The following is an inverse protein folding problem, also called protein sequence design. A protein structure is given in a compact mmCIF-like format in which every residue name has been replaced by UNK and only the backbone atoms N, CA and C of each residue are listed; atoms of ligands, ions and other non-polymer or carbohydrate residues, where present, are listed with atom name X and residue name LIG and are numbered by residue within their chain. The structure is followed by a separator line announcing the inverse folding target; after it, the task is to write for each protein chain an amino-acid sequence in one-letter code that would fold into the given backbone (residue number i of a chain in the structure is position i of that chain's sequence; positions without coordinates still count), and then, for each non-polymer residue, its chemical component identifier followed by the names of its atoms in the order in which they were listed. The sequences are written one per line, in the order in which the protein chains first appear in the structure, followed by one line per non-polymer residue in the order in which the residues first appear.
data_IF_409825591265
#
_entry.id   IF_409825591265
#
_cell.length_a   1.000
_cell.length_b   1.000
_cell.length_c   1.000
_cell.angle_alpha   90.00
_cell.angle_beta   90.00
_cell.angle_gamma   90.00
#
_symmetry.space_group_name_H-M   'P 1'
#
loop_
_entity.id
_entity.type
_entity.pdbx_description
1 polymer ?
#
# COMPACT_ATOMS: atom_id res chain seq x y z
N UNK A 1 57.65 -88.81 -15.11
CA UNK A 1 56.22 -88.28 -14.32
C UNK A 1 55.84 -86.97 -14.25
N UNK A 2 56.28 -86.58 -15.05
CA UNK A 2 56.05 -84.71 -15.50
C UNK A 2 54.83 -84.37 -16.28
N UNK A 3 54.67 -84.89 -17.43
CA UNK A 3 53.92 -84.43 -18.04
C UNK A 3 52.26 -84.14 -17.58
N UNK A 4 51.78 -84.89 -17.03
CA UNK A 4 49.99 -85.52 -16.62
C UNK A 4 50.08 -84.42 -15.24
N UNK A 5 50.67 -83.97 -14.41
CA UNK A 5 50.70 -83.04 -13.28
C UNK A 5 50.83 -81.40 -13.82
N UNK A 6 51.31 -81.43 -15.01
CA UNK A 6 51.43 -79.98 -15.18
C UNK A 6 50.09 -79.47 -16.54
N UNK A 7 49.82 -80.49 -17.11
CA UNK A 7 48.41 -80.23 -18.17
C UNK A 7 47.38 -80.43 -17.21
N UNK A 8 47.36 -80.95 -15.69
CA UNK A 8 46.42 -81.51 -14.21
C UNK A 8 46.33 -79.64 -14.07
N UNK A 9 47.77 -78.81 -13.68
CA UNK A 9 47.78 -77.52 -13.58
C UNK A 9 47.33 -76.49 -14.69
N UNK A 10 47.78 -76.72 -15.38
CA UNK A 10 47.02 -75.98 -16.87
C UNK A 10 45.21 -75.96 -17.04
N UNK A 11 44.88 -77.01 -17.01
CA UNK A 11 43.49 -77.19 -16.61
C UNK A 11 43.10 -76.53 -15.55
N UNK A 12 43.35 -76.94 -14.30
CA UNK A 12 42.90 -75.80 -13.06
C UNK A 12 43.31 -74.77 -13.40
N UNK A 13 44.28 -73.95 -13.69
CA UNK A 13 44.21 -72.26 -13.74
C UNK A 13 43.29 -72.07 -14.85
N UNK A 14 43.45 -72.84 -16.25
CA UNK A 14 42.62 -71.99 -17.29
C UNK A 14 40.69 -72.15 -16.59
N UNK A 15 40.16 -73.51 -15.96
CA UNK A 15 38.91 -73.35 -15.15
C UNK A 15 39.11 -72.15 -14.13
N UNK A 16 39.94 -71.90 -13.22
CA UNK A 16 40.21 -70.72 -12.49
C UNK A 16 39.73 -69.65 -13.11
N UNK A 17 40.41 -69.08 -14.10
CA UNK A 17 40.59 -67.78 -14.71
C UNK A 17 39.45 -67.81 -15.64
N UNK A 18 38.63 -68.99 -16.52
CA UNK A 18 37.09 -68.72 -16.58
C UNK A 18 36.50 -68.43 -15.48
N UNK A 19 36.35 -69.05 -14.37
CA UNK A 19 35.48 -68.57 -13.51
C UNK A 19 35.78 -66.92 -12.88
N UNK A 20 36.79 -66.69 -13.09
CA UNK A 20 36.70 -65.22 -12.36
C UNK A 20 36.38 -64.26 -13.94
N UNK A 21 36.64 -64.63 -14.77
CA UNK A 21 36.09 -64.26 -16.24
C UNK A 21 34.58 -64.22 -16.27
N UNK A 22 33.81 -65.43 -16.00
CA UNK A 22 32.32 -65.45 -15.53
C UNK A 22 32.02 -64.59 -14.27
N UNK A 23 32.60 -64.39 -13.04
CA UNK A 23 32.19 -63.61 -12.25
C UNK A 23 32.58 -62.25 -12.54
N UNK A 24 33.12 -61.70 -13.27
CA UNK A 24 33.47 -60.18 -13.37
C UNK A 24 32.43 -60.13 -14.59
N UNK A 25 31.91 -60.80 -15.54
CA UNK A 25 31.06 -60.54 -16.83
C UNK A 25 29.80 -60.24 -15.78
N UNK A 26 29.42 -61.43 -15.22
CA UNK A 26 28.31 -61.39 -13.99
C UNK A 26 27.69 -59.86 -13.53
N UNK A 27 29.35 -59.83 -12.56
CA UNK A 27 29.24 -58.29 -11.95
C UNK A 27 29.12 -57.22 -12.76
N UNK A 28 29.66 -57.50 -14.44
CA UNK A 28 29.37 -56.09 -15.14
C UNK A 28 27.99 -55.82 -15.43
N UNK A 29 27.34 -57.04 -15.91
CA UNK A 29 26.08 -57.42 -16.62
C UNK A 29 24.83 -56.16 -15.21
N UNK A 30 24.98 -56.84 -14.02
CA UNK A 30 24.79 -56.46 -12.60
C UNK A 30 24.78 -54.95 -12.20
N UNK A 31 25.86 -54.33 -12.75
CA UNK A 31 26.18 -52.77 -12.62
C UNK A 31 26.02 -52.54 -14.03
N UNK A 32 25.94 -52.65 -15.15
CA UNK A 32 25.33 -52.00 -16.26
C UNK A 32 23.53 -51.93 -15.98
N UNK A 33 23.37 -52.99 -15.39
CA UNK A 33 21.50 -53.41 -15.24
C UNK A 33 20.89 -52.09 -13.92
N UNK A 34 21.91 -52.01 -13.64
CA UNK A 34 21.48 -51.11 -11.79
C UNK A 34 21.88 -50.02 -12.28
N UNK A 35 21.30 -49.07 -13.41
CA UNK A 35 21.23 -47.31 -13.47
C UNK A 35 20.69 -47.21 -12.24
N UNK A 36 20.53 -46.38 -11.35
CA UNK A 36 19.98 -45.35 -10.47
C UNK A 36 19.41 -44.63 -11.39
N UNK A 37 17.94 -44.68 -10.75
CA UNK A 37 17.24 -43.78 -11.48
C UNK A 37 17.49 -42.28 -11.26
N UNK A 38 17.76 -41.81 -12.23
CA UNK A 38 18.14 -40.25 -12.51
C UNK A 38 16.23 -39.66 -11.66
N UNK A 39 16.91 -38.92 -10.09
CA UNK A 39 15.93 -38.38 -9.97
C UNK A 39 15.99 -37.00 -10.16
N UNK A 40 14.59 -35.71 -10.50
CA UNK A 40 14.87 -34.36 -10.18
C UNK A 40 14.66 -34.58 -8.69
N UNK A 41 15.06 -33.61 -8.24
CA UNK A 41 15.02 -33.04 -6.70
C UNK A 41 14.38 -31.02 -7.16
N UNK A 42 13.55 -31.03 -6.15
CA UNK A 42 12.40 -29.90 -6.09
C UNK A 42 12.76 -29.80 -4.66
N UNK A 43 12.03 -28.25 -4.60
CA UNK A 43 12.06 -27.70 -3.22
C UNK A 43 10.18 -27.12 -3.03
N UNK A 44 9.49 -27.24 -2.11
CA UNK A 44 8.52 -26.71 -1.88
C UNK A 44 8.74 -25.27 -1.60
N UNK A 45 7.75 -24.39 -2.27
CA UNK A 45 7.99 -22.71 -2.20
C UNK A 45 6.39 -22.31 -2.28
N UNK A 46 6.19 -21.26 -1.09
CA UNK A 46 5.48 -20.33 -0.93
C UNK A 46 5.57 -18.96 -1.61
N UNK A 47 4.23 -18.44 -2.19
CA UNK A 47 4.85 -16.58 -1.85
C UNK A 47 4.81 -16.56 -0.40
N UNK A 48 5.66 -15.30 -0.44
CA UNK A 48 5.48 -14.80 0.72
C UNK A 48 5.23 -12.93 0.50
N UNK A 49 4.30 -12.38 1.31
CA UNK A 49 4.52 -10.95 1.11
C UNK A 49 5.34 -10.54 2.52
N UNK A 50 5.59 -9.17 2.39
CA UNK A 50 6.36 -8.80 3.55
C UNK A 50 5.67 -7.58 4.41
N UNK A 51 4.78 -7.30 5.40
CA UNK A 51 4.90 -6.29 6.21
C UNK A 51 5.85 -5.42 6.50
N UNK A 52 5.29 -4.37 6.04
CA UNK A 52 6.64 -3.17 6.50
C UNK A 52 5.61 -1.78 7.28
N UNK A 53 6.32 -0.96 7.96
CA UNK A 53 5.68 -0.05 8.38
C UNK A 53 5.93 1.24 7.48
N UNK A 54 4.80 2.00 7.98
CA UNK A 54 4.51 2.98 6.68
C UNK A 54 5.24 4.39 7.43
N UNK A 55 5.14 4.40 8.36
CA UNK A 55 5.35 5.10 9.76
C UNK A 55 6.70 5.10 10.68
N UNK A 56 7.47 6.06 10.51
CA UNK A 56 8.06 5.81 12.08
C UNK A 56 7.85 5.16 13.23
N UNK A 57 8.31 4.28 14.35
CA UNK A 57 7.80 4.33 15.42
C UNK A 57 8.47 3.60 16.36
N UNK A 58 8.09 3.39 17.33
CA UNK A 58 8.70 2.49 18.51
C UNK A 58 7.57 0.97 18.72
N UNK A 59 7.84 -0.19 18.17
CA UNK A 59 7.30 -1.72 18.28
C UNK A 59 6.84 -1.51 19.56
N UNK A 60 5.47 -0.97 20.04
CA UNK A 60 4.71 -1.08 21.62
C UNK A 60 4.23 -2.99 21.72
N UNK A 61 3.70 -3.30 20.63
CA UNK A 61 3.57 -4.70 20.93
C UNK A 61 3.37 -5.39 19.64
N UNK A 62 3.31 -6.57 19.64
CA UNK A 62 3.59 -7.77 18.21
C UNK A 62 2.54 -8.76 18.74
N UNK A 63 1.16 -8.60 18.08
CA UNK A 63 -0.02 -9.57 18.69
C UNK A 63 -0.15 -11.06 18.43
N UNK A 64 1.23 -11.41 17.42
CA UNK A 64 0.87 -12.47 16.74
C UNK A 64 2.66 -13.51 16.90
N UNK A 65 2.70 -14.99 16.61
CA UNK A 65 3.99 -15.50 16.97
C UNK A 65 4.16 -16.23 15.79
N UNK A 66 5.38 -16.23 14.97
CA UNK A 66 6.20 -17.07 14.34
C UNK A 66 5.10 -18.65 14.22
N UNK A 67 4.96 -19.14 12.67
CA UNK A 67 4.29 -19.88 12.54
C UNK A 67 2.06 -19.89 13.25
N UNK A 68 1.99 -18.78 13.65
CA UNK A 68 0.78 -18.77 13.32
C UNK A 68 0.04 -18.09 12.27
N UNK A 69 -1.07 -19.15 12.05
CA UNK A 69 -1.82 -18.72 10.65
C UNK A 69 -2.96 -17.03 11.40
N UNK A 70 -3.07 -16.55 10.59
CA UNK A 70 -3.71 -15.35 10.52
C UNK A 70 -4.55 -14.97 8.78
N UNK A 71 -5.31 -14.29 9.14
CA UNK A 71 -6.74 -14.01 8.24
C UNK A 71 -6.37 -12.36 8.00
N UNK A 72 -6.81 -11.92 6.94
CA UNK A 72 -6.81 -10.83 6.47
C UNK A 72 -7.64 -9.81 7.06
N UNK A 73 -6.78 -8.28 7.51
CA UNK A 73 -7.05 -7.92 8.51
C UNK A 73 -7.18 -8.20 10.08
N UNK A 74 -6.78 -9.44 10.23
CA UNK A 74 -5.83 -9.42 11.92
C UNK A 74 -4.63 -8.76 11.75
N UNK A 75 -4.96 -7.37 13.36
CA UNK A 75 -3.67 -7.17 13.82
C UNK A 75 -2.70 -7.66 14.24
N UNK A 76 -1.61 -7.53 13.61
CA UNK A 76 -0.27 -7.98 13.74
C UNK A 76 0.81 -7.23 14.28
N UNK A 77 0.94 -6.12 14.65
CA UNK A 77 1.77 -5.02 15.37
C UNK A 77 1.32 -3.80 15.50
N UNK A 78 1.64 -3.26 16.96
CA UNK A 78 1.29 -1.71 17.15
C UNK A 78 2.11 -0.96 17.40
N UNK A 79 2.43 0.25 16.37
CA UNK A 79 3.42 1.10 16.99
C UNK A 79 3.15 2.40 18.11
N UNK A 80 3.92 3.10 18.84
CA UNK A 80 3.83 3.79 19.43
C UNK A 80 4.89 5.18 18.70
N UNK A 81 4.28 5.77 18.41
CA UNK A 81 4.51 7.13 17.27
C UNK A 81 3.57 8.34 17.88
N UNK A 82 4.38 9.02 18.92
CA UNK A 82 3.85 10.00 20.11
C UNK A 82 4.26 10.85 18.78
N UNK A 83 5.11 11.42 18.17
CA UNK A 83 5.08 12.38 17.00
C UNK A 83 3.97 12.63 16.05
N UNK A 84 3.32 11.46 15.46
CA UNK A 84 1.94 11.52 15.03
C UNK A 84 0.81 12.29 15.81
N UNK A 85 0.48 11.35 17.23
CA UNK A 85 -0.05 12.19 18.16
C UNK A 85 -0.10 13.70 18.44
N UNK A 86 1.55 14.54 18.55
CA UNK A 86 1.23 16.06 18.18
C UNK A 86 0.71 16.14 17.59
N UNK A 87 1.04 15.58 16.16
CA UNK A 87 0.87 16.33 14.97
C UNK A 87 -0.36 16.50 14.67
N UNK A 88 -1.80 15.23 15.20
CA UNK A 88 -2.93 15.51 15.47
C UNK A 88 -3.15 16.23 15.81
N UNK A 89 -2.88 16.38 17.26
CA UNK A 89 -3.55 17.76 18.25
C UNK A 89 -3.39 18.86 17.62
N UNK A 90 -2.39 19.13 16.76
CA UNK A 90 -1.93 20.24 16.13
C UNK A 90 -2.85 20.81 14.85
N UNK A 91 -2.67 19.63 14.32
CA UNK A 91 -3.86 19.59 13.12
C UNK A 91 -5.73 19.61 13.53
N UNK A 92 -5.81 19.33 14.37
CA UNK A 92 -7.30 19.44 15.21
C UNK A 92 -6.94 21.29 15.78
N UNK A 93 -6.36 21.44 16.11
CA UNK A 93 -6.30 22.54 16.95
C UNK A 93 -6.21 24.13 15.40
N UNK A 94 -5.79 23.46 14.15
CA UNK A 94 -5.64 24.39 13.14
C UNK A 94 -7.64 24.42 12.41
N UNK A 95 -7.56 23.38 12.27
CA UNK A 95 -9.24 23.08 11.97
C UNK A 95 -10.17 23.79 13.14
N UNK A 96 -10.18 24.25 14.35
CA UNK A 96 -10.63 24.45 15.62
C UNK A 96 -10.43 25.89 14.76
N UNK A 97 -9.41 26.51 14.56
CA UNK A 97 -9.63 27.79 14.70
C UNK A 97 -10.20 28.09 13.14
N UNK A 98 -10.15 27.41 12.27
CA UNK A 98 -10.55 27.75 11.16
C UNK A 98 -12.28 27.59 11.03
N UNK A 99 -12.95 26.72 11.67
CA UNK A 99 -13.88 26.50 11.87
C UNK A 99 -14.19 27.90 12.74
N UNK A 100 -13.52 28.43 13.60
CA UNK A 100 -14.72 29.48 14.23
C UNK A 100 -14.37 30.91 13.34
N UNK A 101 -13.40 30.78 12.09
CA UNK A 101 -13.03 31.68 11.68
C UNK A 101 -14.54 31.61 10.44
N UNK A 102 -14.57 30.54 9.97
CA UNK A 102 -15.93 30.22 9.13
C UNK A 102 -17.32 30.51 9.55
N UNK A 103 -17.38 30.30 10.67
CA UNK A 103 -18.18 30.31 11.86
C UNK A 103 -18.49 32.07 12.01
N UNK A 104 -17.29 32.92 12.12
CA UNK A 104 -18.07 34.01 12.03
C UNK A 104 -17.95 34.93 10.78
N UNK A 105 -17.50 34.28 9.99
CA UNK A 105 -17.99 35.05 8.38
C UNK A 105 -18.85 35.02 8.12
N UNK A 106 -19.67 33.45 8.11
CA UNK A 106 -21.09 33.63 7.97
C UNK A 106 -22.01 34.02 8.77
N UNK A 107 -21.81 34.44 10.16
CA UNK A 107 -22.67 35.00 11.20
C UNK A 107 -22.45 36.32 10.82
N UNK A 108 -21.83 36.73 10.28
CA UNK A 108 -21.78 38.63 9.67
C UNK A 108 -21.19 39.52 10.55
N UNK A 109 -22.05 40.75 10.40
CA UNK A 109 -22.03 41.61 12.03
C UNK A 109 -23.20 41.26 12.62
N UNK A 110 -22.18 41.84 13.69
CA UNK A 110 -23.47 41.34 15.48
C UNK A 110 -24.42 42.19 16.01
N UNK A 111 -25.37 41.86 16.15
CA UNK A 111 -26.93 42.44 16.10
C UNK A 111 -26.90 43.97 16.85
N UNK A 112 -25.99 43.87 17.51
CA UNK A 112 -26.07 45.42 18.08
C UNK A 112 -25.59 46.57 16.93
N UNK A 113 -24.26 46.19 16.16
CA UNK A 113 -23.84 47.03 14.74
C UNK A 113 -25.21 46.92 13.63
N UNK A 114 -25.94 46.06 13.44
CA UNK A 114 -26.99 46.00 12.97
C UNK A 114 -27.85 46.98 13.63
N UNK A 115 -28.44 47.02 14.79
CA UNK A 115 -29.34 47.82 15.47
C UNK A 115 -28.91 49.50 15.54
N UNK A 116 -27.39 49.61 15.58
CA UNK A 116 -27.15 51.09 15.83
C UNK A 116 -26.89 51.22 14.56
N UNK A 117 -26.57 50.63 13.58
CA UNK A 117 -25.96 51.00 11.99
C UNK A 117 -27.93 51.41 11.57
N UNK A 118 -29.22 50.88 12.24
CA UNK A 118 -30.37 50.91 11.35
C UNK A 118 -30.72 52.41 12.71
N UNK A 119 -30.31 52.67 13.67
CA UNK A 119 -30.52 53.75 14.76
C UNK A 119 -30.02 55.09 13.73
N UNK A 120 -28.92 55.11 13.63
CA UNK A 120 -28.78 56.23 12.73
C UNK A 120 -28.99 56.37 10.98
N UNK A 121 -29.54 55.28 10.69
CA UNK A 121 -30.62 55.54 9.42
C UNK A 121 -31.64 56.14 9.22
N UNK A 122 -32.06 55.84 10.62
CA UNK A 122 -33.81 56.22 11.01
C UNK A 122 -33.16 57.90 11.46
N UNK A 123 -32.23 58.46 12.33
CA UNK A 123 -32.19 59.59 12.69
C UNK A 123 -31.77 60.65 10.92
N UNK A 124 -31.66 60.28 10.49
CA UNK A 124 -30.92 60.56 9.02
C UNK A 124 -32.42 60.73 8.15
N UNK A 125 -33.17 59.97 7.80
CA UNK A 125 -34.74 59.51 7.58
C UNK A 125 -35.26 60.37 8.11
N UNK A 126 -35.35 60.71 9.36
CA UNK A 126 -36.21 61.86 10.28
C UNK A 126 -35.85 63.20 9.57
N UNK A 127 -34.15 63.14 9.79
CA UNK A 127 -33.89 64.82 8.99
C UNK A 127 -34.37 65.47 7.63
N UNK A 128 -34.05 64.34 6.80
CA UNK A 128 -34.88 64.11 5.77
C UNK A 128 -36.23 64.75 5.39
N UNK A 129 -36.78 64.00 6.47
CA UNK A 129 -38.34 64.62 6.18
C UNK A 129 -39.04 65.86 6.78
N UNK A 130 -37.82 66.23 7.27
CA UNK A 130 -37.61 67.54 7.96
C UNK A 130 -37.60 68.79 6.93
N UNK A 131 -36.42 68.54 6.13
CA UNK A 131 -35.79 69.71 4.73
C UNK A 131 -36.79 69.22 4.00
N UNK A 132 -37.08 68.21 3.51
CA UNK A 132 -38.25 68.00 2.25
C UNK A 132 -39.58 68.88 2.93
N UNK A 133 -39.80 68.91 3.49
CA UNK A 133 -40.82 69.61 4.06
C UNK A 133 -40.84 71.52 4.22
N UNK A 134 -39.38 71.31 4.47
CA UNK A 134 -39.14 72.76 4.86
C UNK A 134 -38.93 73.51 2.87
N UNK A 135 -38.52 72.71 2.44
CA UNK A 135 -37.85 72.62 0.82
C UNK A 135 -39.29 72.79 0.32
N UNK A 136 -40.02 72.44 0.19
CA UNK A 136 -41.71 72.17 -0.57
C UNK A 136 -42.44 73.75 -0.44
N UNK A 137 -42.04 73.85 1.34
CA UNK A 137 -42.69 74.93 1.86
C UNK A 137 -41.83 76.12 1.04
N UNK A 138 -40.73 76.36 1.18
CA UNK A 138 -40.09 77.47 0.57
C UNK A 138 -40.22 77.43 -1.27
N UNK A 139 -40.21 76.40 -1.75
CA UNK A 139 -40.71 76.26 -3.33
C UNK A 139 -42.19 77.09 -3.72
N UNK A 140 -43.23 76.57 -2.91
CA UNK A 140 -44.75 76.77 -2.99
C UNK A 140 -44.40 78.52 -2.60
N UNK A 141 -43.85 79.21 -1.97
CA UNK A 141 -43.93 80.52 -1.18
C UNK A 141 -42.92 81.18 -2.85
N UNK A 142 -41.62 80.50 -3.35
CA UNK A 142 -40.97 81.02 -4.33
C UNK A 142 -42.35 81.13 -5.76
N UNK A 143 -42.79 80.23 -5.52
CA UNK A 143 -43.74 80.22 -6.86
C UNK A 143 -44.84 81.56 -6.50
N UNK A 144 -44.72 81.71 -5.81
CA UNK A 144 -45.93 82.73 -5.41
C UNK A 144 -45.70 84.17 -5.21
N UNK A 145 -44.18 84.36 -5.59
CA UNK A 145 -43.02 85.65 -5.04
C UNK A 145 -43.09 86.05 -4.32
N UNK A 146 -43.07 85.16 -3.34
CA UNK A 146 -42.56 85.96 -1.14
C UNK A 146 -41.93 85.61 -1.24
N UNK A 147 -40.85 84.46 -1.90
CA UNK A 147 -39.29 84.20 -1.31
C UNK A 147 -38.42 84.86 -2.64
N UNK A 148 -37.01 85.40 -2.32
CA UNK A 148 -35.74 85.48 -3.20
C UNK A 148 -35.44 83.84 -3.96
N UNK A 149 -34.81 83.95 -4.80
CA UNK A 149 -34.64 82.43 -5.43
C UNK A 149 -33.38 81.94 -4.79
N UNK A 150 -32.60 82.78 -3.88
CA UNK A 150 -31.09 82.37 -2.98
C UNK A 150 -32.18 81.79 -2.07
N UNK A 151 -33.06 82.00 -1.14
CA UNK A 151 -33.59 81.18 0.08
C UNK A 151 -34.14 80.22 -0.60
N UNK A 152 -35.03 79.90 -1.96
CA UNK A 152 -35.18 78.32 -2.61
C UNK A 152 -34.24 77.69 -2.84
N UNK A 153 -32.89 78.05 -3.47
CA UNK A 153 -31.81 77.87 -3.80
C UNK A 153 -30.75 77.26 -1.98
N UNK A 154 -30.69 77.75 -1.13
CA UNK A 154 -30.43 77.60 -0.02
C UNK A 154 -30.76 76.03 0.93
N UNK A 155 -32.88 76.32 0.62
CA UNK A 155 -33.13 75.31 0.89
C UNK A 155 -33.43 73.90 0.31
N UNK A 156 -33.08 74.42 -1.00
CA UNK A 156 -32.78 72.99 -1.87
C UNK A 156 -31.19 72.32 -1.39
N UNK A 157 -30.28 73.21 -1.30
CA UNK A 157 -29.23 72.47 -1.26
C UNK A 157 -29.12 71.68 0.06
N UNK A 158 -29.70 72.58 1.17
CA UNK A 158 -30.28 71.71 2.44
C UNK A 158 -30.99 70.12 2.15
N UNK A 159 -31.97 70.42 1.35
CA UNK A 159 -32.78 68.86 1.17
C UNK A 159 -32.14 67.97 0.84
N UNK A 160 -30.83 68.50 -0.42
CA UNK A 160 -30.07 68.06 -1.21
C UNK A 160 -29.04 67.32 -0.65
N UNK A 161 -28.23 67.65 0.20
CA UNK A 161 -27.45 67.55 1.55
C UNK A 161 -27.96 66.23 2.48
N UNK A 162 -29.03 66.37 2.81
CA UNK A 162 -30.17 65.52 3.57
C UNK A 162 -30.54 64.01 3.10
N UNK A 163 -30.88 63.94 1.49
CA UNK A 163 -31.17 62.69 0.67
C UNK A 163 -29.61 62.15 0.59
N UNK A 164 -28.52 63.22 0.28
CA UNK A 164 -27.37 62.54 0.78
C UNK A 164 -26.85 61.80 1.97
N UNK A 165 -26.97 62.83 3.08
CA UNK A 165 -27.12 61.76 4.20
C UNK A 165 -27.81 60.88 4.48
N UNK A 166 -29.08 60.72 3.91
CA UNK A 166 -29.83 59.43 4.26
C UNK A 166 -29.65 58.17 4.04
N UNK A 167 -29.21 58.35 2.24
CA UNK A 167 -28.52 57.24 1.29
C UNK A 167 -26.96 57.05 2.06
N UNK A 168 -26.46 57.68 2.35
CA UNK A 168 -25.30 57.19 2.84
C UNK A 168 -25.44 56.84 4.32
N UNK A 169 -26.19 56.62 5.27
CA UNK A 169 -26.74 55.87 6.45
C UNK A 169 -27.18 54.56 5.95
N UNK A 170 -28.22 54.40 4.48
CA UNK A 170 -28.96 53.48 4.74
C UNK A 170 -27.82 52.76 4.15
N UNK A 171 -26.43 52.53 3.67
CA UNK A 171 -25.87 51.97 3.05
C UNK A 171 -25.20 51.54 4.10
N UNK A 172 -24.72 51.84 4.78
CA UNK A 172 -24.05 51.90 5.85
C UNK A 172 -25.76 50.16 6.82
N UNK A 173 -25.82 50.77 7.08
CA UNK A 173 -27.44 50.11 7.56
C UNK A 173 -27.23 48.41 6.31
N UNK A 174 -27.30 48.67 5.03
CA UNK A 174 -27.61 47.79 3.95
C UNK A 174 -26.00 46.57 4.27
N UNK A 175 -24.89 47.70 4.24
CA UNK A 175 -23.65 46.46 4.92
C UNK A 175 -23.66 45.84 6.03
N UNK A 176 -24.11 46.33 7.28
CA UNK A 176 -24.30 45.88 8.31
C UNK A 176 -25.29 44.30 8.36
N UNK A 177 -26.31 44.57 7.31
CA UNK A 177 -27.29 43.75 7.25
C UNK A 177 -26.66 42.96 6.81
N UNK A 178 -26.03 42.60 5.44
CA UNK A 178 -25.50 41.65 4.44
C UNK A 178 -23.84 41.01 4.89
N UNK A 179 -23.70 42.18 5.80
CA UNK A 179 -22.61 41.20 6.63
C UNK A 179 -21.18 40.96 5.27
N UNK A 180 -20.50 40.35 5.58
CA UNK A 180 -19.47 39.25 5.08
C UNK A 180 -19.92 39.29 3.67
N UNK A 181 -18.86 40.08 2.26
CA UNK A 181 -18.79 39.62 1.04
C UNK A 181 -18.96 38.07 1.08
N UNK A 182 -19.87 37.72 -0.29
CA UNK A 182 -19.64 35.69 -0.46
C UNK A 182 -18.13 35.48 -0.96
N UNK A 183 -17.29 36.56 -1.37
CA UNK A 183 -15.51 36.03 -1.40
C UNK A 183 -14.88 35.78 -0.15
N UNK A 184 -15.30 36.74 0.92
CA UNK A 184 -14.66 36.28 2.15
C UNK A 184 -14.93 35.15 3.28
N UNK A 185 -16.43 34.96 2.72
CA UNK A 185 -17.38 33.46 3.02
C UNK A 185 -16.74 32.34 2.23
N UNK A 186 -16.71 32.41 1.15
CA UNK A 186 -15.85 31.35 0.72
C UNK A 186 -14.44 30.73 1.00
N UNK A 187 -13.55 31.79 1.22
CA UNK A 187 -12.16 31.71 1.16
C UNK A 187 -12.42 31.21 3.06
N UNK A 188 -13.13 31.84 3.76
CA UNK A 188 -13.07 30.96 4.96
C UNK A 188 -13.18 29.77 5.07
N UNK A 189 -14.30 29.30 4.43
CA UNK A 189 -14.84 27.96 3.93
C UNK A 189 -13.79 27.31 3.16
N UNK A 190 -13.22 27.98 2.05
CA UNK A 190 -12.16 27.14 2.11
C UNK A 190 -11.11 26.99 2.69
N UNK A 191 -10.11 27.57 3.43
CA UNK A 191 -9.37 27.57 4.37
C UNK A 191 -10.00 26.21 5.57
N UNK A 192 -11.28 26.47 5.84
CA UNK A 192 -11.54 25.00 6.92
C UNK A 192 -11.57 23.79 5.89
N UNK A 193 -12.01 23.40 4.87
CA UNK A 193 -11.60 22.40 4.12
C UNK A 193 -10.29 21.90 3.47
N UNK A 194 -9.33 23.50 3.98
CA UNK A 194 -7.70 22.95 3.79
C UNK A 194 -7.47 22.52 5.42
N UNK A 195 -8.07 22.99 6.23
CA UNK A 195 -7.81 21.97 7.54
C UNK A 195 -8.11 21.01 7.81
N UNK A 196 -9.45 20.51 7.22
CA UNK A 196 -10.02 18.85 7.29
C UNK A 196 -9.29 18.45 6.51
N UNK A 197 -8.80 18.74 5.40
CA UNK A 197 -7.69 17.80 4.61
C UNK A 197 -6.63 17.25 5.13
N UNK A 198 -6.00 18.39 6.09
CA UNK A 198 -4.85 17.92 6.98
C UNK A 198 -5.29 16.65 8.30
N UNK A 199 -6.10 17.50 8.76
CA UNK A 199 -6.60 16.10 9.88
C UNK A 199 -7.32 14.92 8.99
N UNK A 200 -7.55 14.92 7.96
CA UNK A 200 -7.40 13.58 7.69
C UNK A 200 -6.03 12.35 7.11
N UNK A 201 -5.06 13.49 6.54
CA UNK A 201 -3.70 13.09 6.43
C UNK A 201 -3.07 12.51 7.90
N UNK A 202 -3.85 13.28 8.64
CA UNK A 202 -2.98 12.78 9.67
C UNK A 202 -3.19 11.53 9.96
N UNK A 203 -5.15 11.51 10.28
CA UNK A 203 -5.21 10.42 10.36
C UNK A 203 -5.24 8.99 9.84
N UNK A 204 -4.96 9.20 8.69
CA UNK A 204 -4.24 8.38 7.41
C UNK A 204 -3.21 7.52 8.21
N UNK A 205 -2.10 8.70 8.71
CA UNK A 205 -1.24 8.31 9.25
C UNK A 205 -1.07 7.40 10.50
N UNK A 206 -2.11 7.34 11.22
CA UNK A 206 -2.54 6.91 12.59
C UNK A 206 -2.69 5.62 12.54
N UNK A 207 -3.86 5.64 11.34
CA UNK A 207 -4.29 3.64 11.15
C UNK A 207 -3.31 3.39 10.86
N UNK A 208 -2.27 3.54 9.91
CA UNK A 208 -0.80 2.82 9.47
C UNK A 208 -0.03 2.67 11.04
N UNK A 209 -0.62 2.85 11.95
CA UNK A 209 0.37 2.70 13.41
C UNK A 209 -0.29 1.43 13.72
N UNK A 210 -1.46 1.04 13.35
CA UNK A 210 -1.37 -0.38 13.63
C UNK A 210 -1.99 -1.47 12.19
N UNK A 211 -0.74 -2.49 12.53
CA UNK A 211 -0.25 -2.84 11.34
C UNK A 211 -0.76 -4.56 11.24
N UNK A 212 -2.02 -4.62 10.53
CA UNK A 212 -2.33 -5.74 9.97
C UNK A 212 -2.57 -6.54 8.72
N UNK A 213 -3.12 -7.56 8.73
CA UNK A 213 -2.77 -8.63 7.53
C UNK A 213 -3.23 -8.17 6.21
N UNK A 214 -3.02 -8.17 5.47
CA UNK A 214 -3.36 -7.67 3.62
C UNK A 214 -4.31 -9.12 3.34
N UNK A 215 -3.51 -9.85 3.37
CA UNK A 215 -4.14 -11.41 2.72
C UNK A 215 -3.94 -12.76 4.24
N UNK A 216 -4.86 -13.52 4.00
CA UNK A 216 -5.02 -14.48 5.09
C UNK A 216 -3.78 -15.67 4.60
N UNK A 217 -2.71 -15.80 5.75
CA UNK A 217 -1.42 -16.79 6.04
C UNK A 217 -0.78 -17.12 6.80
N UNK A 218 0.57 -17.42 7.17
CA UNK A 218 1.09 -18.21 8.31
C UNK A 218 2.13 -17.04 8.29
N UNK A 219 2.49 -16.70 9.49
CA UNK A 219 3.48 -15.92 10.25
C UNK A 219 4.75 -16.81 9.73
N UNK A 220 5.60 -16.24 8.88
CA UNK A 220 6.82 -16.94 8.62
C UNK A 220 8.45 -16.75 9.66
N UNK A 221 8.40 -14.90 9.67
CA UNK A 221 9.77 -14.47 9.91
C UNK A 221 8.46 -13.14 11.08
N UNK A 222 9.33 -12.58 11.93
CA UNK A 222 8.88 -11.38 12.34
C UNK A 222 10.25 -10.96 13.08
N UNK A 223 10.93 -10.09 11.80
CA UNK A 223 12.46 -9.31 12.12
C UNK A 223 12.53 -8.39 13.50
N UNK A 224 11.62 -7.36 13.89
CA UNK A 224 11.95 -6.70 14.83
C UNK A 224 11.49 -7.08 16.54
N UNK A 225 11.92 -6.58 17.46
CA UNK A 225 11.89 -7.00 19.04
C UNK A 225 10.79 -5.86 19.16
N UNK A 226 9.86 -6.02 20.35
CA UNK A 226 9.14 -5.76 21.11
C UNK A 226 10.65 -4.45 21.62
N UNK A 227 9.78 -3.15 21.28
CA UNK A 227 10.74 -1.73 22.18
C UNK A 227 11.59 -0.98 21.50
N UNK A 228 11.84 -1.88 20.11
CA UNK A 228 12.32 -1.34 19.15
C UNK A 228 11.99 -0.39 18.24
N UNK A 229 12.65 1.15 17.45
CA UNK A 229 12.90 1.79 16.65
C UNK A 229 13.20 0.88 15.14
N UNK A 230 11.56 1.39 14.31
CA UNK A 230 11.64 1.02 13.07
C UNK A 230 11.29 2.25 12.00
N UNK A 231 11.83 2.45 11.10
CA UNK A 231 12.00 3.42 9.71
C UNK A 231 10.70 3.29 9.16
N UNK A 232 10.61 4.30 8.07
CA UNK A 232 9.60 4.01 7.42
C UNK A 232 9.93 3.07 6.05
N UNK A 233 9.01 2.07 5.69
CA UNK A 233 9.66 1.24 4.72
C UNK A 233 10.12 -0.35 5.41
N UNK A 234 10.69 -0.22 6.93
CA UNK A 234 11.52 -1.21 7.47
C UNK A 234 10.33 -2.46 7.75
N UNK A 235 11.09 -3.44 7.43
CA UNK A 235 10.23 -4.54 7.08
C UNK A 235 9.92 -5.06 8.54
N UNK A 236 8.89 -5.74 9.01
CA UNK A 236 8.11 -5.86 10.26
C UNK A 236 7.85 -7.53 10.64
N UNK A 237 7.68 -7.99 9.66
CA UNK A 237 7.17 -9.44 9.66
C UNK A 237 7.04 -10.30 7.95
N UNK A 238 7.41 -11.60 7.76
CA UNK A 238 6.92 -11.91 6.68
C UNK A 238 6.21 -13.11 6.68
N UNK A 239 4.88 -13.04 6.01
CA UNK A 239 3.46 -13.67 5.47
C UNK A 239 3.70 -15.10 4.80
N UNK A 240 3.53 -16.16 4.82
CA UNK A 240 3.60 -17.26 3.97
C UNK A 240 2.02 -17.55 3.55
N UNK A 241 1.52 -17.36 2.05
CA UNK A 241 0.17 -17.22 1.47
C UNK A 241 0.44 -19.00 1.15
N UNK A 242 0.14 -19.80 2.56
CA UNK A 242 -0.05 -21.05 2.04
C UNK A 242 -0.64 -21.75 0.82
N UNK A 243 -2.35 -21.38 0.88
CA UNK A 243 -2.38 -21.82 -0.63
C UNK A 243 -2.46 -20.89 -2.08
N UNK A 244 -1.10 -20.40 -1.87
CA UNK A 244 -0.04 -19.97 -3.42
C UNK A 244 1.17 -20.83 -3.16
N UNK A 245 1.02 -22.48 -3.21
CA UNK A 245 2.27 -23.01 -3.27
C UNK A 245 2.73 -23.61 -4.48
N UNK A 246 4.12 -24.01 -4.63
CA UNK A 246 4.49 -24.52 -6.03
C UNK A 246 5.74 -25.13 -5.54
N UNK A 247 6.34 -26.07 -6.38
CA UNK A 247 7.63 -27.06 -6.00
C UNK A 247 8.20 -26.24 -7.16
N UNK A 248 9.78 -25.70 -6.53
CA UNK A 248 10.37 -25.61 -8.03
C UNK A 248 11.56 -26.36 -7.76
N UNK A 249 12.00 -26.94 -9.01
CA UNK A 249 12.93 -27.91 -9.72
C UNK A 249 13.92 -27.18 -10.37
N UNK A 250 15.60 -27.32 -9.85
CA UNK A 250 16.37 -27.04 -10.73
C UNK A 250 16.93 -28.25 -11.87
N UNK A 251 16.49 -28.06 -12.81
CA UNK A 251 16.91 -29.11 -13.83
C UNK A 251 17.88 -29.20 -14.88
N UNK A 252 18.67 -29.43 -15.15
CA UNK A 252 19.84 -30.20 -16.40
C UNK A 252 18.54 -29.92 -17.89
N UNK A 253 19.41 -29.44 -18.52
CA UNK A 253 19.28 -28.63 -20.26
C UNK A 253 18.58 -30.58 -20.54
N UNK A 254 19.30 -31.35 -20.39
CA UNK A 254 19.54 -32.68 -20.61
C UNK A 254 18.31 -33.72 -20.15
N UNK A 255 17.37 -33.01 -18.93
CA UNK A 255 16.55 -33.66 -18.32
C UNK A 255 15.49 -32.94 -18.56
N UNK A 256 14.92 -32.01 -19.19
CA UNK A 256 13.80 -31.34 -19.63
C UNK A 256 13.25 -32.06 -20.59
N UNK A 257 13.42 -32.93 -21.25
CA UNK A 257 12.33 -33.83 -22.16
C UNK A 257 11.11 -34.01 -21.88
N UNK A 258 10.56 -34.74 -20.44
CA UNK A 258 9.70 -35.24 -19.60
C UNK A 258 9.02 -34.02 -19.08
N UNK A 259 9.49 -32.54 -18.93
CA UNK A 259 8.80 -31.18 -18.07
C UNK A 259 8.60 -29.96 -18.63
N UNK A 260 7.81 -30.64 -19.91
CA UNK A 260 7.49 -29.21 -20.57
C UNK A 260 6.52 -28.90 -19.81
N UNK A 261 6.23 -27.44 -20.83
CA UNK A 261 5.31 -26.80 -19.81
C UNK A 261 3.45 -26.99 -20.03
N UNK A 262 3.08 -27.10 -19.01
CA UNK A 262 2.15 -27.67 -18.91
C UNK A 262 1.57 -29.46 -18.96
N UNK A 263 2.81 -30.01 -18.60
CA UNK A 263 3.10 -31.47 -17.88
C UNK A 263 2.58 -31.45 -17.15
N UNK A 264 1.74 -32.80 -16.69
CA UNK A 264 1.95 -33.48 -15.18
C UNK A 264 2.32 -34.38 -15.37
N UNK A 265 3.32 -34.18 -13.66
CA UNK A 265 3.85 -35.10 -13.43
C UNK A 265 3.55 -36.15 -11.88
N UNK A 266 4.04 -37.05 -11.57
CA UNK A 266 4.04 -37.58 -9.90
C UNK A 266 5.12 -36.96 -9.71
N UNK A 267 4.62 -36.32 -8.14
CA UNK A 267 6.43 -35.53 -7.24
C UNK A 267 6.02 -36.50 -5.96
N UNK A 268 6.67 -37.29 -5.37
CA UNK A 268 6.97 -37.57 -4.49
C UNK A 268 7.48 -37.01 -3.40
N UNK A 269 6.83 -36.30 -2.22
CA UNK A 269 6.89 -35.88 -0.86
C UNK A 269 7.58 -36.59 -0.03
N UNK A 270 8.59 -36.65 0.65
CA UNK A 270 9.36 -38.03 1.52
C UNK A 270 8.90 -37.44 2.70
N UNK A 271 9.11 -36.25 3.41
CA UNK A 271 8.64 -35.58 4.84
C UNK A 271 7.01 -36.71 4.71
N UNK A 272 6.34 -36.67 3.89
CA UNK A 272 4.63 -37.12 3.74
C UNK A 272 4.80 -38.71 3.24
N UNK A 273 5.58 -39.09 3.03
CA UNK A 273 5.37 -40.54 2.58
C UNK A 273 4.17 -40.29 1.31
N UNK A 274 4.10 -39.35 0.61
CA UNK A 274 3.17 -38.69 -0.09
C UNK A 274 3.32 -39.02 -1.79
N UNK A 275 2.66 -39.03 -2.76
CA UNK A 275 3.15 -38.86 -4.08
C UNK A 275 2.21 -37.41 -4.36
N UNK A 276 2.19 -36.86 -5.20
CA UNK A 276 1.10 -35.80 -5.21
C UNK A 276 1.63 -34.99 -6.91
N UNK A 277 0.48 -35.22 -8.02
CA UNK A 277 0.18 -34.57 -9.41
C UNK A 277 0.56 -33.06 -9.19
N UNK A 278 1.98 -32.67 -9.69
CA UNK A 278 2.26 -31.75 -9.96
C UNK A 278 2.08 -30.91 -11.34
N UNK A 279 1.33 -29.93 -12.20
CA UNK A 279 1.65 -29.52 -13.48
C UNK A 279 2.77 -28.32 -13.31
N UNK A 280 3.33 -28.38 -14.48
CA UNK A 280 4.35 -27.31 -15.03
C UNK A 280 4.41 -26.39 -15.28
N UNK A 281 4.39 -25.19 -14.47
CA UNK A 281 3.88 -23.90 -14.86
C UNK A 281 4.48 -22.64 -15.16
N UNK A 282 5.63 -23.02 -15.20
CA UNK A 282 6.86 -21.70 -15.76
C UNK A 282 8.14 -22.74 -15.73
N UNK A 283 9.11 -22.04 -16.48
CA UNK A 283 10.08 -22.64 -17.04
C UNK A 283 11.01 -21.89 -17.58
N UNK A 284 12.19 -20.95 -16.65
CA UNK A 284 13.48 -20.47 -17.50
C UNK A 284 14.41 -20.94 -17.12
N UNK A 285 15.38 -20.12 -18.03
CA UNK A 285 17.05 -19.95 -17.99
C UNK A 285 17.31 -19.77 -16.83
N UNK A 286 18.08 -20.31 -15.54
CA UNK A 286 18.93 -19.90 -14.73
C UNK A 286 20.32 -18.97 -15.03
N UNK A 287 20.33 -18.51 -15.80
CA UNK A 287 21.60 -18.00 -16.60
C UNK A 287 22.59 -17.82 -15.90
N UNK A 288 23.83 -18.95 -15.86
CA UNK A 288 24.85 -18.96 -15.31
C UNK A 288 26.03 -17.52 -15.47
N UNK A 289 26.20 -16.41 -14.36
CA UNK A 289 26.31 -15.06 -14.33
C UNK A 289 28.49 -15.71 -15.05
N UNK A 290 28.28 -17.44 -15.60
CA UNK A 290 30.06 -16.97 -15.80
C UNK A 290 30.40 -18.56 -17.27
N UNK A 291 29.02 -18.96 -17.77
CA UNK A 291 28.93 -19.40 -19.12
C UNK A 291 28.70 -18.54 -20.30
N UNK A 292 30.02 -17.76 -20.55
CA UNK A 292 29.88 -17.48 -21.77
C UNK A 292 31.46 -17.84 -22.59
N UNK A 293 32.10 -18.59 -22.07
CA UNK A 293 33.40 -19.39 -22.29
C UNK A 293 32.90 -21.07 -22.76
N UNK A 294 32.62 -21.81 -23.86
CA UNK A 294 32.81 -22.72 -23.52
C UNK A 294 34.00 -23.37 -23.02
N UNK A 295 34.19 -24.05 -22.18
CA UNK A 295 35.40 -24.45 -21.18
C UNK A 295 35.54 -25.91 -21.94
N UNK A 296 34.60 -26.67 -22.16
CA UNK A 296 34.94 -28.09 -22.54
C UNK A 296 35.68 -28.59 -24.16
N UNK A 297 37.09 -28.63 -24.08
CA UNK A 297 37.28 -29.21 -25.41
C UNK A 297 37.07 -30.45 -25.70
N UNK A 298 36.67 -31.04 -26.89
CA UNK A 298 36.30 -32.48 -27.29
C UNK A 298 34.49 -33.11 -27.20
N UNK A 299 33.87 -31.95 -28.00
CA UNK A 299 32.78 -32.55 -28.49
C UNK A 299 31.56 -32.39 -27.25
N UNK A 300 31.95 -32.09 -26.14
CA UNK A 300 30.78 -31.96 -24.62
C UNK A 300 30.72 -30.56 -24.78
N UNK A 301 29.26 -30.05 -24.97
CA UNK A 301 28.61 -28.61 -24.68
C UNK A 301 28.27 -28.94 -23.24
N UNK A 302 28.27 -27.22 -22.47
CA UNK A 302 28.09 -27.01 -21.14
C UNK A 302 26.41 -27.02 -21.08
N UNK A 303 26.11 -27.86 -20.49
CA UNK A 303 24.68 -28.09 -19.82
C UNK A 303 24.21 -26.80 -19.07
N UNK A 304 22.96 -25.93 -19.59
CA UNK A 304 22.53 -24.91 -18.90
C UNK A 304 21.14 -25.76 -17.87
N UNK A 305 21.14 -25.11 -16.80
CA UNK A 305 20.20 -25.68 -16.23
C UNK A 305 18.88 -24.85 -15.58
N UNK A 306 18.02 -24.92 -15.74
CA UNK A 306 16.35 -24.14 -15.99
C UNK A 306 15.79 -24.30 -14.46
N UNK A 307 15.46 -23.06 -14.17
CA UNK A 307 14.32 -23.30 -13.11
C UNK A 307 12.84 -23.49 -13.27
N UNK A 308 12.03 -24.73 -13.12
CA UNK A 308 11.01 -25.74 -13.37
C UNK A 308 10.24 -25.12 -12.15
N UNK A 309 8.72 -24.46 -12.18
CA UNK A 309 7.99 -24.83 -11.16
C UNK A 309 6.52 -25.38 -11.48
N UNK A 310 6.31 -26.65 -10.68
CA UNK A 310 4.81 -27.30 -10.60
C UNK A 310 4.28 -26.82 -9.56
N UNK A 311 2.94 -26.77 -10.09
CA UNK A 311 2.07 -26.75 -8.88
C UNK A 311 1.26 -27.87 -8.62
N UNK A 312 0.86 -28.50 -7.73
CA UNK A 312 -0.02 -29.05 -7.06
C UNK A 312 -1.15 -28.72 -7.54
N UNK A 313 -1.79 -29.98 -8.18
CA UNK A 313 -3.21 -30.31 -8.67
C UNK A 313 -3.99 -29.90 -7.36
N UNK A 314 -3.50 -30.73 -6.42
CA UNK A 314 -4.93 -30.73 -5.04
C UNK A 314 -4.03 -30.18 -4.06
N UNK A 315 -4.74 -29.62 -3.03
CA UNK A 315 -4.46 -29.45 -2.14
C UNK A 315 -3.12 -30.35 -1.39
N UNK A 316 -2.24 -30.19 -0.93
CA UNK A 316 -1.58 -31.09 0.16
C UNK A 316 -1.49 -30.75 1.26
N UNK A 317 -2.11 -31.65 2.47
CA UNK A 317 -2.14 -30.94 3.64
C UNK A 317 -0.70 -31.67 4.27
N UNK A 318 -0.21 -29.88 5.23
CA UNK A 318 0.89 -30.38 5.99
C UNK A 318 2.15 -30.13 5.03
N UNK A 319 1.98 -29.79 3.39
CA UNK A 319 3.34 -29.47 2.63
C UNK A 319 3.62 -28.36 3.55
N UNK A 320 5.22 -28.21 3.50
CA UNK A 320 5.66 -26.78 4.29
C UNK A 320 6.69 -26.10 3.10
N UNK A 321 7.03 -25.00 2.88
CA UNK A 321 7.82 -24.59 2.45
C UNK A 321 9.49 -25.27 2.95
N UNK A 322 10.44 -25.12 1.98
CA UNK A 322 11.65 -26.21 2.25
C UNK A 322 11.42 -27.76 1.98
N UNK A 323 10.11 -27.93 1.99
CA UNK A 323 10.02 -29.78 2.04
C UNK A 323 10.47 -30.02 0.77
N UNK A 324 11.81 -31.03 0.74
CA UNK A 324 11.97 -31.76 -0.55
C UNK A 324 11.04 -32.36 -1.65
N UNK A 325 10.83 -32.10 -2.49
CA UNK A 325 9.92 -33.28 -3.46
C UNK A 325 10.78 -33.60 -4.84
N UNK A 326 10.49 -34.83 -4.64
CA UNK A 326 11.36 -35.39 -6.00
C UNK A 326 10.46 -36.12 -6.90
N UNK A 327 10.55 -36.05 -8.13
CA UNK A 327 9.83 -36.57 -9.58
C UNK A 327 11.08 -37.60 -9.99
N UNK A 328 10.93 -38.78 -9.99
CA UNK A 328 11.50 -40.37 -10.76
C UNK A 328 10.95 -40.17 -11.89
N UNK A 329 12.30 -40.11 -12.56
CA UNK A 329 12.09 -40.58 -14.14
C UNK A 329 12.06 -42.39 -14.15
N UNK A 330 10.94 -42.61 -14.57
CA UNK A 330 10.64 -43.78 -15.45
C UNK A 330 11.99 -44.23 -16.45
#
# INVERSE_FOLDING_TARGET
MDNKTQKMNIALSLTAFAVVVAIVCVVGIYTFNHRVPEIVQGQAEVSEYRVSSKVPGRILKIMVQEGQQVKAGDTLAILDTPDINAKQAQAEAVLSAATAQNAKAQKGAREEQIQGAYELWQKAKAGLEIYEKSYRRVENLFSQGVVSEQKRDEAKAQYDAAVATERAAKSQYDMAVNGAEEEVKDMAAAQMRQAEGVVAEVNSYIEETVLTATLDGEVSEIFPMVGELVGTGAPIMNIAVMNDMWVSFNVREDLLQDLTMGAVRDAYVPALNKTVPVKVTYMRDLGSYAAWKATKVNGQYDLKTFEVRAVPQEKVENLRPGMTVIIDRK
#
